data_IF_852076909579
#
_entry.id   IF_852076909579
#
_cell.length_a   1.000
_cell.length_b   1.000
_cell.length_c   1.000
_cell.angle_alpha   90.00
_cell.angle_beta   90.00
_cell.angle_gamma   90.00
#
_symmetry.space_group_name_H-M   'P 1'
#
loop_
_entity.id
_entity.type
_entity.pdbx_description
1 polymer ?
#
# COMPACT_ATOMS: atom_id res chain seq x y z
N UNK A 1 -8.89 -0.09 1.69
CA UNK A 1 -9.44 -0.41 3.78
C UNK A 1 -8.39 0.17 4.38
N UNK A 2 -8.44 0.37 5.71
CA UNK A 2 -7.78 1.03 6.76
C UNK A 2 -7.30 -0.29 7.68
N UNK A 3 -6.70 -0.39 8.79
CA UNK A 3 -6.14 -1.15 9.54
C UNK A 3 -7.03 -1.29 10.55
N UNK A 4 -7.17 -2.22 11.47
CA UNK A 4 -8.47 -2.87 12.39
C UNK A 4 -7.97 -2.03 13.10
N UNK A 5 -6.79 -2.05 13.73
CA UNK A 5 -6.34 -1.44 14.65
C UNK A 5 -5.87 0.23 14.12
N UNK A 6 -6.26 1.34 14.82
CA UNK A 6 -6.52 1.34 15.96
C UNK A 6 -7.85 1.47 16.91
N UNK A 7 -8.93 1.95 15.03
CA UNK A 7 -10.49 2.24 15.15
C UNK A 7 -10.81 0.96 15.49
N UNK A 8 -10.91 -0.24 15.77
CA UNK A 8 -11.59 -1.50 15.83
C UNK A 8 -12.84 -1.15 15.30
N UNK A 9 -14.05 -1.34 16.08
CA UNK A 9 -15.51 -1.16 15.51
C UNK A 9 -15.77 0.06 14.67
N UNK A 10 -14.41 0.85 14.70
CA UNK A 10 -14.80 2.12 13.27
C UNK A 10 -14.37 1.90 12.07
N UNK A 11 -13.89 0.50 11.90
CA UNK A 11 -12.89 0.28 11.09
C UNK A 11 -13.99 0.59 10.20
N UNK A 12 -13.60 1.41 8.65
CA UNK A 12 -14.88 1.31 7.72
C UNK A 12 -14.62 0.10 6.76
N UNK A 13 -16.08 -0.45 6.83
CA UNK A 13 -16.66 -1.80 6.40
C UNK A 13 -17.64 -1.52 5.55
N UNK A 14 -17.05 -1.90 4.34
CA UNK A 14 -18.31 -1.75 3.05
C UNK A 14 -18.72 -3.23 2.64
N UNK A 15 -20.09 -3.15 2.75
CA UNK A 15 -21.27 -4.31 2.04
C UNK A 15 -21.31 -3.96 0.79
N UNK A 16 -21.96 -4.73 0.29
CA UNK A 16 -22.32 -5.41 -1.35
C UNK A 16 -23.25 -7.08 -1.17
N UNK A 17 -24.54 -6.59 -2.06
CA UNK A 17 -25.22 -7.85 -1.99
C UNK A 17 -26.62 -7.44 -1.63
N UNK A 18 -27.40 -8.43 -1.90
CA UNK A 18 -29.14 -8.10 -1.87
C UNK A 18 -29.71 -7.89 -0.17
N UNK A 19 -28.86 -9.14 0.51
CA UNK A 19 -29.02 -8.22 2.24
C UNK A 19 -28.25 -7.44 2.50
N UNK A 20 -27.46 -6.39 1.76
CA UNK A 20 -26.78 -5.58 2.71
C UNK A 20 -26.89 -4.47 3.26
N UNK A 21 -28.38 -4.05 2.90
CA UNK A 21 -28.86 -3.05 3.74
C UNK A 21 -29.56 -3.38 4.83
N UNK A 22 -30.03 -4.64 5.06
CA UNK A 22 -30.46 -5.56 6.11
C UNK A 22 -29.44 -5.94 7.36
N UNK A 23 -28.16 -6.37 6.71
CA UNK A 23 -27.18 -6.45 7.17
C UNK A 23 -26.54 -4.89 8.77
N UNK A 24 -26.38 -4.06 7.34
CA UNK A 24 -26.26 -2.77 7.85
C UNK A 24 -26.94 -2.38 8.89
N UNK A 25 -27.61 -2.40 8.94
CA UNK A 25 -28.62 -1.93 9.95
C UNK A 25 -28.30 -2.35 11.36
N UNK A 26 -28.43 -4.04 11.38
CA UNK A 26 -28.13 -5.03 12.55
C UNK A 26 -26.42 -4.43 13.11
N UNK A 27 -25.64 -4.61 11.92
CA UNK A 27 -24.16 -4.46 12.04
C UNK A 27 -23.88 -2.20 12.67
N UNK A 28 -24.42 -1.87 12.04
CA UNK A 28 -24.76 -0.02 12.88
C UNK A 28 -25.38 -0.47 14.34
N UNK A 29 -26.29 -1.28 14.79
CA UNK A 29 -26.89 -1.64 16.16
C UNK A 29 -25.37 -1.25 16.97
N UNK A 30 -24.71 -2.39 16.59
CA UNK A 30 -23.72 -2.99 16.94
C UNK A 30 -22.69 -2.05 17.24
N UNK A 31 -22.75 -0.90 16.76
CA UNK A 31 -21.45 0.56 16.86
C UNK A 31 -20.50 0.12 15.39
N UNK A 32 -20.64 -0.99 14.47
CA UNK A 32 -20.14 -0.51 13.18
C UNK A 32 -19.97 0.33 12.96
N UNK A 33 -19.09 1.02 11.65
CA UNK A 33 -18.93 1.60 10.80
C UNK A 33 -19.15 1.02 8.95
N UNK A 34 -20.39 0.87 9.35
CA UNK A 34 -20.88 0.07 7.71
C UNK A 34 -21.45 1.32 6.88
N UNK A 35 -20.89 0.70 5.55
CA UNK A 35 -21.45 1.47 4.44
C UNK A 35 -21.97 0.39 3.19
N UNK A 36 -23.28 0.43 2.91
CA UNK A 36 -23.64 -0.31 1.80
C UNK A 36 -23.09 0.52 0.52
N UNK A 37 -22.86 -0.14 -0.79
CA UNK A 37 -21.64 0.14 -1.59
C UNK A 37 -22.54 -0.22 -2.95
N UNK A 38 -23.56 -1.08 -3.24
CA UNK A 38 -23.72 -1.99 -4.11
C UNK A 38 -24.76 -2.69 -3.72
N UNK A 39 -25.91 -3.37 -4.26
CA UNK A 39 -26.80 -4.52 -4.67
C UNK A 39 -26.43 -5.41 -5.04
N UNK A 40 -25.07 -5.90 -5.79
CA UNK A 40 -24.13 -6.75 -6.13
C UNK A 40 -23.37 -7.42 -5.21
N UNK A 41 -23.14 -8.37 -5.33
CA UNK A 41 -22.04 -9.65 -4.83
C UNK A 41 -20.54 -8.71 -5.72
N UNK A 42 -19.48 -8.74 -4.52
CA UNK A 42 -18.45 -8.93 -4.97
C UNK A 42 -17.84 -7.08 -5.27
N UNK A 43 -18.99 -6.43 -5.24
CA UNK A 43 -18.57 -4.69 -5.57
C UNK A 43 -17.53 -4.06 -4.12
N UNK A 44 -18.36 -4.34 -3.09
CA UNK A 44 -17.42 -3.98 -2.16
C UNK A 44 -15.96 -4.55 -2.01
N UNK A 45 -15.83 -6.11 -2.04
CA UNK A 45 -14.21 -6.12 -2.29
C UNK A 45 -13.78 -5.95 -3.97
N UNK A 46 -14.18 -5.77 -4.93
CA UNK A 46 -13.37 -5.18 -5.87
C UNK A 46 -13.05 -3.56 -5.46
N UNK A 47 -13.47 -2.61 -4.81
CA UNK A 47 -12.98 -1.50 -4.45
C UNK A 47 -12.55 -1.30 -3.73
N UNK A 48 -12.49 -2.37 -2.57
CA UNK A 48 -11.02 -2.60 -1.92
C UNK A 48 -9.77 -2.97 -2.79
N UNK A 49 -9.93 -4.02 -3.38
CA UNK A 49 -9.05 -4.89 -4.46
C UNK A 49 -8.25 -3.38 -5.36
N UNK A 50 -9.03 -2.97 -6.01
CA UNK A 50 -8.40 -2.06 -7.12
C UNK A 50 -8.17 -1.42 -6.82
N UNK A 51 -8.44 -0.38 -5.83
CA UNK A 51 -7.76 0.76 -4.76
C UNK A 51 -6.24 0.01 -4.01
N UNK A 52 -6.21 -0.72 -3.80
CA UNK A 52 -4.74 -1.43 -3.45
C UNK A 52 -3.61 -1.52 -4.42
N UNK A 53 -4.41 -1.50 -5.85
CA UNK A 53 -3.12 -1.29 -6.99
C UNK A 53 -2.92 0.04 -6.83
N UNK A 54 -3.48 0.93 -6.34
CA UNK A 54 -2.74 2.22 -6.72
C UNK A 54 -1.67 2.72 -5.47
N UNK A 55 -2.20 2.14 -4.07
CA UNK A 55 -2.00 2.09 -2.78
C UNK A 55 -0.65 1.69 -2.84
N UNK A 56 -0.57 0.43 -3.28
CA UNK A 56 0.56 -0.51 -3.13
C UNK A 56 1.98 0.19 -4.77
N UNK A 57 0.88 0.44 -5.49
CA UNK A 57 1.65 1.02 -6.69
C UNK A 57 2.22 2.06 -6.37
N UNK A 58 1.89 3.12 -5.37
CA UNK A 58 3.06 4.49 -5.59
C UNK A 58 3.90 3.80 -4.08
N UNK A 59 3.64 2.55 -3.47
CA UNK A 59 4.67 2.79 -2.27
C UNK A 59 6.12 1.80 -3.10
N UNK A 60 5.48 0.77 -4.05
CA UNK A 60 6.56 0.64 -5.09
C UNK A 60 6.92 1.31 -6.04
N UNK A 61 6.76 2.10 -6.26
CA UNK A 61 7.28 3.25 -7.39
C UNK A 61 8.39 4.31 -6.45
N UNK A 62 7.79 4.82 -5.18
CA UNK A 62 8.30 5.43 -4.47
C UNK A 62 9.44 4.67 -4.10
N UNK A 63 9.28 3.57 -3.60
CA UNK A 63 10.74 2.67 -3.09
C UNK A 63 11.74 2.84 -4.04
N UNK A 64 11.62 2.24 -5.34
CA UNK A 64 12.31 2.03 -6.13
C UNK A 64 12.57 2.89 -7.07
N UNK A 65 11.86 4.39 -7.39
CA UNK A 65 12.46 5.71 -7.50
C UNK A 65 13.33 6.15 -6.76
N UNK A 66 13.44 6.27 -5.57
CA UNK A 66 13.90 7.02 -4.56
C UNK A 66 15.58 6.42 -4.24
N UNK A 67 14.87 4.89 -4.06
CA UNK A 67 16.34 4.41 -4.39
C UNK A 67 17.15 4.29 -5.08
N UNK A 68 16.56 4.42 -6.19
CA UNK A 68 17.84 4.64 -7.57
C UNK A 68 17.88 5.83 -7.83
N UNK A 69 17.58 6.95 -7.33
CA UNK A 69 17.74 8.22 -7.16
C UNK A 69 18.92 8.64 -6.71
N UNK A 70 19.12 7.93 -4.86
CA UNK A 70 19.84 8.21 -4.16
C UNK A 70 21.02 7.86 -4.47
N UNK A 71 21.55 6.20 -5.15
CA UNK A 71 22.11 5.56 -5.35
C UNK A 71 23.38 6.28 -6.75
N UNK A 72 22.21 7.09 -7.64
CA UNK A 72 22.83 8.05 -8.43
C UNK A 72 23.11 9.78 -7.76
N UNK A 73 22.50 10.05 -6.59
CA UNK A 73 23.33 11.52 -6.15
C UNK A 73 21.97 12.61 -6.46
N UNK A 74 20.81 11.58 -6.89
CA UNK A 74 19.80 12.73 -7.62
C UNK A 74 18.28 13.28 -6.82
N UNK A 75 18.24 12.45 -5.68
CA UNK A 75 16.79 12.05 -4.82
C UNK A 75 16.15 13.07 -4.78
N UNK A 76 17.32 14.45 -4.61
CA UNK A 76 16.54 15.95 -4.11
C UNK A 76 16.57 16.54 -5.30
N UNK A 77 17.32 16.30 -6.43
CA UNK A 77 16.04 16.99 -7.58
C UNK A 77 14.95 16.14 -8.18
N UNK A 78 14.87 14.82 -7.75
CA UNK A 78 13.43 13.94 -7.67
C UNK A 78 12.59 14.32 -7.06
N UNK A 79 12.56 14.50 -5.90
CA UNK A 79 11.63 14.75 -4.85
C UNK A 79 11.27 16.30 -5.61
N UNK A 80 11.76 17.39 -5.53
CA UNK A 80 11.85 18.58 -6.06
C UNK A 80 10.83 18.60 -7.60
N UNK A 81 10.93 17.45 -8.49
CA UNK A 81 10.37 17.77 -9.49
C UNK A 81 9.10 16.94 -9.39
N UNK A 82 8.98 15.42 -8.38
CA UNK A 82 8.29 14.96 -8.01
C UNK A 82 6.87 16.23 -7.24
N UNK A 83 7.11 16.96 -6.56
CA UNK A 83 7.03 18.06 -5.43
C UNK A 83 5.75 19.20 -6.78
N UNK A 84 6.74 19.50 -7.12
CA UNK A 84 6.61 20.54 -8.61
C UNK A 84 5.15 20.05 -9.12
N UNK A 85 5.26 18.71 -9.84
CA UNK A 85 4.03 18.07 -10.51
C UNK A 85 2.88 17.71 -10.26
N UNK A 86 3.27 16.96 -8.54
CA UNK A 86 2.04 16.76 -7.93
C UNK A 86 2.34 16.95 -6.12
N UNK A 87 1.82 19.05 -5.81
CA UNK A 87 2.25 19.35 -4.64
C UNK A 87 1.37 18.87 -3.60
N UNK A 88 0.17 18.33 -4.27
CA UNK A 88 -0.49 17.84 -2.74
C UNK A 88 -0.23 16.54 -2.62
N UNK A 89 0.41 15.70 -2.98
CA UNK A 89 1.08 14.30 -2.58
C UNK A 89 2.34 14.45 -1.32
N UNK A 90 3.00 15.39 -1.19
CA UNK A 90 3.62 16.06 0.23
C UNK A 90 5.07 15.17 0.16
N UNK A 91 5.95 15.17 -1.16
CA UNK A 91 7.01 14.45 -1.55
C UNK A 91 8.00 15.68 -0.86
N UNK A 92 7.79 16.73 -0.40
CA UNK A 92 8.89 17.73 0.31
C UNK A 92 8.65 17.05 1.85
N UNK A 93 7.40 16.63 2.32
CA UNK A 93 7.56 15.97 3.84
C UNK A 93 7.84 14.76 4.36
N UNK A 94 6.66 14.61 4.84
CA UNK A 94 7.00 12.77 5.48
C UNK A 94 6.33 11.58 4.47
N UNK A 95 5.74 12.28 3.13
CA UNK A 95 5.44 11.16 2.70
C UNK A 95 6.20 9.99 1.84
N UNK A 96 7.38 10.28 1.12
CA UNK A 96 8.65 9.08 1.23
C UNK A 96 8.69 8.30 2.27
N UNK A 97 8.73 9.05 3.44
CA UNK A 97 9.62 8.24 4.45
C UNK A 97 7.89 7.36 4.74
N UNK A 98 6.63 7.71 4.57
CA UNK A 98 5.82 7.24 5.00
C UNK A 98 5.26 6.09 3.80
N UNK A 99 5.65 6.10 2.99
CA UNK A 99 5.28 5.11 1.66
C UNK A 99 6.14 3.94 2.16
N UNK A 100 7.81 4.09 1.97
CA UNK A 100 8.56 3.16 1.82
C UNK A 100 8.65 2.40 3.46
N UNK A 101 8.07 3.44 4.54
CA UNK A 101 7.84 2.24 5.64
C UNK A 101 7.09 1.48 5.62
N UNK A 102 5.79 1.79 4.98
CA UNK A 102 4.84 0.39 4.68
C UNK A 102 5.42 -0.72 4.47
N UNK A 103 6.42 -0.24 3.22
CA UNK A 103 7.02 -1.70 2.91
C UNK A 103 8.26 -2.06 3.44
N UNK A 104 9.26 -1.55 4.21
CA UNK A 104 10.16 -1.95 5.29
C UNK A 104 9.28 -3.29 6.25
N UNK A 105 8.35 -2.30 6.83
CA UNK A 105 7.65 -2.73 8.28
C UNK A 105 6.69 -4.23 7.73
N UNK A 106 6.17 -3.97 6.75
CA UNK A 106 5.32 -4.59 6.37
C UNK A 106 4.83 -5.89 4.73
N UNK A 107 6.35 -5.76 4.24
CA UNK A 107 6.34 -6.10 2.66
C UNK A 107 5.87 -7.05 2.36
N UNK A 108 6.37 -8.22 3.44
CA UNK A 108 5.97 -9.96 3.13
C UNK A 108 4.71 -9.97 2.98
N UNK A 109 3.75 -9.27 4.28
CA UNK A 109 2.37 -9.53 3.90
C UNK A 109 1.42 -8.58 3.03
N UNK A 110 2.45 -7.68 2.55
CA UNK A 110 1.33 -6.46 1.78
C UNK A 110 2.04 -7.28 -0.09
N UNK A 111 2.81 -8.31 0.12
CA UNK A 111 3.13 -8.58 -1.14
C UNK A 111 1.74 -10.01 -1.69
N UNK A 112 1.77 -10.36 -0.28
CA UNK A 112 0.73 -11.73 -0.38
C UNK A 112 -0.81 -10.65 -0.42
N UNK A 113 -0.97 -10.02 0.29
CA UNK A 113 -2.25 -9.26 -0.10
C UNK A 113 -2.30 -8.43 -1.38
N UNK A 114 -0.92 -8.72 -2.26
CA UNK A 114 -0.54 -7.98 -4.11
C UNK A 114 -1.37 -9.31 -4.76
N UNK A 115 -0.76 -10.93 -4.49
CA UNK A 115 -1.39 -11.59 -5.48
C UNK A 115 -3.31 -11.68 -5.55
N UNK A 116 -3.30 -11.98 -4.36
CA UNK A 116 -5.16 -11.72 -4.12
C UNK A 116 -5.67 -10.37 -5.06
N UNK A 117 -4.92 -9.31 -5.26
CA UNK A 117 -4.97 -8.23 -5.72
C UNK A 117 -4.86 -8.53 -7.51
N UNK A 118 -3.52 -8.92 -7.78
CA UNK A 118 -3.18 -9.72 -9.31
C UNK A 118 -4.48 -10.92 -9.21
N UNK A 119 -4.93 -11.35 -8.82
CA UNK A 119 -6.29 -12.07 -9.28
C UNK A 119 -7.44 -11.40 -9.66
N UNK A 120 -7.74 -10.61 -8.92
CA UNK A 120 -8.78 -9.37 -9.12
C UNK A 120 -8.70 -8.84 -10.22
N UNK A 121 -7.69 -8.29 -10.76
CA UNK A 121 -7.18 -7.87 -11.84
C UNK A 121 -7.76 -8.85 -12.90
N UNK A 122 -6.96 -10.01 -13.11
CA UNK A 122 -7.18 -11.33 -13.99
C UNK A 122 -8.18 -11.80 -14.48
N UNK A 123 -9.20 -11.85 -13.15
CA UNK A 123 -10.60 -12.00 -12.90
C UNK A 123 -11.27 -11.18 -13.93
N UNK A 124 -11.21 -9.41 -13.67
CA UNK A 124 -11.55 -8.63 -14.46
C UNK A 124 -11.10 -8.86 -16.45
N UNK A 125 -10.43 -10.02 -16.22
CA UNK A 125 -10.12 -9.96 -18.09
C UNK A 125 -8.93 -9.05 -18.11
N UNK A 126 -8.15 -8.70 -17.30
CA UNK A 126 -6.69 -7.70 -17.47
C UNK A 126 -5.63 -8.76 -16.91
N UNK A 127 -4.43 -8.08 -17.79
CA UNK A 127 -3.06 -9.33 -17.56
C UNK A 127 -2.54 -7.79 -16.09
N UNK A 128 -2.76 -8.89 -14.94
CA UNK A 128 -1.83 -8.19 -13.63
C UNK A 128 -0.81 -7.73 -13.67
N UNK A 129 0.01 -7.20 -14.90
CA UNK A 129 1.47 -6.75 -14.91
C UNK A 129 1.92 -6.32 -13.81
N UNK A 130 1.34 -4.66 -13.20
CA UNK A 130 1.61 -3.97 -12.44
C UNK A 130 1.35 -4.60 -10.88
N UNK A 131 0.45 -4.81 -10.67
CA UNK A 131 0.18 -5.81 -9.36
C UNK A 131 0.84 -7.21 -9.46
N UNK A 132 1.67 -7.67 -9.94
CA UNK A 132 2.75 -8.90 -9.94
C UNK A 132 3.86 -7.90 -9.78
N UNK A 133 4.43 -7.06 -10.42
CA UNK A 133 5.78 -6.22 -10.17
C UNK A 133 5.44 -5.52 -8.89
N UNK A 134 4.50 -5.01 -8.09
CA UNK A 134 4.32 -4.51 -6.84
C UNK A 134 4.34 -5.22 -5.96
N UNK A 135 3.90 -6.80 -6.15
CA UNK A 135 4.05 -7.97 -5.00
C UNK A 135 5.52 -8.36 -5.23
N UNK A 136 6.52 -8.61 -6.28
CA UNK A 136 7.59 -8.86 -6.07
C UNK A 136 8.48 -7.67 -5.36
N UNK A 137 8.28 -6.34 -5.95
CA UNK A 137 9.11 -5.30 -5.24
C UNK A 137 8.97 -5.07 -3.94
N UNK A 138 7.97 -5.64 -3.08
CA UNK A 138 7.58 -5.14 -1.89
C UNK A 138 8.13 -6.33 -1.48
N UNK A 139 8.31 -7.95 -1.62
CA UNK A 139 9.21 -8.71 -1.46
C UNK A 139 10.48 -8.63 -1.10
N UNK A 140 11.23 -8.36 -1.85
CA UNK A 140 12.67 -8.00 -2.60
C UNK A 140 12.92 -6.61 -0.84
N UNK A 141 12.02 -6.05 -1.32
CA UNK A 141 12.89 -4.97 -0.35
C UNK A 141 12.97 -5.53 0.90
N UNK A 142 12.08 -6.25 1.87
CA UNK A 142 12.22 -7.02 3.04
C UNK A 142 13.20 -8.24 3.16
N UNK A 143 13.11 -8.96 1.83
CA UNK A 143 14.21 -9.84 2.06
C UNK A 143 15.48 -9.46 1.77
N UNK A 144 16.06 -8.64 1.09
CA UNK A 144 17.00 -8.26 1.33
C UNK A 144 17.24 -7.39 2.66
N UNK A 145 16.49 -7.02 3.23
CA UNK A 145 16.55 -6.27 4.53
C UNK A 145 16.73 -7.48 5.42
N UNK A 146 16.26 -8.26 5.48
CA UNK A 146 16.27 -9.62 6.08
C UNK A 146 18.28 -10.34 5.99
N UNK A 147 18.27 -10.52 4.70
CA UNK A 147 19.24 -10.98 4.83
C UNK A 147 20.53 -9.99 5.08
N UNK A 148 20.79 -8.81 5.74
CA UNK A 148 21.74 -8.03 5.69
C UNK A 148 21.50 -7.81 7.47
N UNK A 149 20.55 -8.33 8.10
CA UNK A 149 20.38 -7.90 9.71
C UNK A 149 19.98 -6.51 9.74
N UNK A 150 19.27 -6.30 8.54
CA UNK A 150 18.67 -4.70 8.51
C UNK A 150 17.22 -5.01 9.44
N UNK A 151 16.84 -4.52 10.59
CA UNK A 151 15.71 -4.37 11.18
C UNK A 151 15.04 -3.03 10.95
N UNK A 152 13.61 -2.97 11.26
CA UNK A 152 12.72 -1.90 11.12
C UNK A 152 12.98 -1.25 12.22
N UNK A 153 12.88 0.10 12.31
CA UNK A 153 12.95 1.16 13.65
C UNK A 153 11.97 2.39 13.20
N UNK A 154 11.53 2.87 14.50
CA UNK A 154 10.80 3.91 14.36
C UNK A 154 11.49 5.02 14.90
N UNK A 155 12.05 6.42 14.90
CA UNK A 155 11.46 6.87 13.43
C UNK A 155 11.95 6.70 12.02
N UNK A 156 11.30 6.17 11.02
CA UNK A 156 11.54 5.23 10.09
C UNK A 156 12.43 6.79 9.08
N UNK A 157 13.55 6.44 8.40
CA UNK A 157 14.02 7.16 7.58
C UNK A 157 14.61 6.44 6.72
N UNK A 158 13.84 6.76 5.56
CA UNK A 158 13.88 5.95 3.86
C UNK A 158 15.38 5.95 3.52
N UNK A 159 16.14 7.40 3.84
CA UNK A 159 17.40 7.05 2.99
C UNK A 159 18.14 6.46 4.12
N UNK A 160 18.71 6.33 5.31
CA UNK A 160 19.16 5.39 6.36
C UNK A 160 18.85 4.22 5.90
N UNK A 161 17.98 3.36 5.45
CA UNK A 161 17.56 1.84 4.64
C UNK A 161 18.49 1.65 3.83
N UNK A 162 18.16 2.57 2.47
CA UNK A 162 18.62 2.57 1.69
C UNK A 162 20.32 2.43 1.57
N UNK A 163 20.73 3.68 2.15
CA UNK A 163 22.45 3.61 2.69
C UNK A 163 22.68 2.09 3.26
N UNK A 164 22.06 1.15 4.34
CA UNK A 164 22.45 0.42 4.45
C UNK A 164 22.23 -0.43 3.93
N UNK A 165 21.27 -0.82 2.69
CA UNK A 165 21.09 -2.18 1.48
C UNK A 165 22.08 -1.48 0.57
N UNK A 166 22.53 -0.63 0.37
CA UNK A 166 23.78 -0.29 -0.37
C UNK A 166 25.24 -1.00 0.16
N UNK A 167 25.57 -0.87 1.39
CA UNK A 167 27.06 -0.89 1.62
C UNK A 167 26.91 -2.73 1.73
N UNK A 168 27.78 -3.10 0.35
CA UNK A 168 28.37 -4.47 0.45
C UNK A 168 29.67 -4.40 0.45
#
# INVERSE_FOLDING_TARGET
MAPVPPQRLATPLLLGGTDAAALAETLGELGFNVKVVAEEVGVASAIKMCRSVMIKGLEALTTECLSAARHYGAEERVLTSLHASFPHMGWDARQPHYLISRVAEHGRRRSEEMEGVAKTVADAGLEPRMSLAISAAQRDLVERMADLDIPYAEPFDWRVLVDRLAKR
#
